data_IF_809752051347
#
_entry.id   IF_809752051347
#
_cell.length_a   1.000
_cell.length_b   1.000
_cell.length_c   1.000
_cell.angle_alpha   90.00
_cell.angle_beta   90.00
_cell.angle_gamma   90.00
#
_symmetry.space_group_name_H-M   'P 1'
#
loop_
_entity.id
_entity.type
_entity.pdbx_description
1 polymer ?
#
# COMPACT_ATOMS: atom_id res chain seq x y z
N UNK A 1 8.23 11.74 -14.13
CA UNK A 1 8.05 10.63 -12.62
C UNK A 1 7.25 9.10 -13.41
N UNK A 2 8.07 8.01 -13.62
CA UNK A 2 7.14 6.71 -14.38
C UNK A 2 7.71 6.04 -13.34
N UNK A 3 6.41 5.80 -12.42
CA UNK A 3 7.04 4.41 -11.88
C UNK A 3 5.63 3.11 -12.35
N UNK A 4 6.92 2.49 -13.04
CA UNK A 4 6.39 1.33 -13.17
C UNK A 4 7.30 -0.37 -12.84
N UNK A 5 6.94 -0.42 -12.19
CA UNK A 5 8.30 -1.89 -11.12
C UNK A 5 7.34 -2.66 -9.86
N UNK A 6 7.17 -3.87 -10.43
CA UNK A 6 6.68 -4.74 -9.09
C UNK A 6 6.22 -4.02 -8.28
N UNK A 7 5.16 -3.87 -7.59
CA UNK A 7 5.17 -4.39 -5.78
C UNK A 7 4.78 -5.28 -5.67
N UNK A 8 5.72 -5.89 -4.84
CA UNK A 8 5.53 -7.60 -4.21
C UNK A 8 5.04 -6.84 -2.71
N UNK A 9 4.04 -6.94 -2.74
CA UNK A 9 3.40 -6.77 -0.98
C UNK A 9 2.93 -8.55 -0.66
N UNK A 10 3.85 -8.45 0.28
CA UNK A 10 3.66 -10.13 1.58
C UNK A 10 2.57 -9.68 2.91
N UNK A 11 1.52 -10.96 2.60
CA UNK A 11 0.62 -10.25 4.16
C UNK A 11 1.12 -11.72 5.16
N UNK A 12 1.15 -10.56 6.25
CA UNK A 12 1.95 -11.20 7.22
C UNK A 12 0.70 -12.60 7.46
N UNK A 13 0.90 -13.80 7.96
CA UNK A 13 0.11 -14.70 8.81
C UNK A 13 -0.78 -14.31 10.12
N UNK A 14 -1.05 -14.96 10.97
CA UNK A 14 -1.40 -14.80 12.18
C UNK A 14 -0.51 -15.04 12.98
N UNK A 15 0.45 -14.61 13.99
CA UNK A 15 1.65 -14.58 14.38
C UNK A 15 1.13 -15.87 15.22
N UNK A 16 2.29 -16.53 14.89
CA UNK A 16 3.07 -18.20 16.42
C UNK A 16 3.74 -17.49 17.16
N UNK A 17 3.59 -17.72 18.64
CA UNK A 17 4.95 -17.18 19.62
C UNK A 17 6.03 -17.95 19.24
N UNK A 18 7.50 -17.18 19.12
CA UNK A 18 8.61 -17.33 19.02
C UNK A 18 9.38 -17.16 20.58
N UNK A 19 9.87 -18.54 21.50
CA UNK A 19 10.71 -18.36 22.55
C UNK A 19 12.39 -17.65 21.85
N UNK A 20 12.83 -16.99 23.03
CA UNK A 20 14.22 -16.16 22.86
C UNK A 20 15.15 -17.02 22.71
N UNK A 21 16.36 -16.53 22.21
CA UNK A 21 17.14 -17.46 22.29
C UNK A 21 18.75 -16.55 21.60
N UNK A 22 19.52 -16.17 22.84
CA UNK A 22 21.33 -16.55 23.05
C UNK A 22 21.72 -15.37 21.98
N UNK A 23 22.37 -14.28 22.49
CA UNK A 23 23.51 -13.43 21.90
C UNK A 23 24.74 -14.02 21.73
N UNK A 24 25.77 -13.30 20.36
CA UNK A 24 26.77 -13.46 20.50
C UNK A 24 27.67 -12.66 19.23
N UNK A 25 28.72 -12.13 19.71
CA UNK A 25 29.56 -11.48 19.69
C UNK A 25 30.17 -11.18 18.20
N UNK A 26 31.21 -9.54 18.12
CA UNK A 26 30.98 -8.50 17.17
C UNK A 26 32.29 -8.69 16.24
N UNK A 27 33.18 -9.62 16.31
CA UNK A 27 34.32 -9.59 15.30
C UNK A 27 34.53 -10.65 14.11
N UNK A 28 33.43 -10.68 13.27
CA UNK A 28 34.03 -11.04 12.09
C UNK A 28 32.84 -10.23 10.61
N UNK A 29 33.57 -9.77 10.03
CA UNK A 29 33.17 -8.82 8.87
C UNK A 29 31.66 -9.81 7.99
N UNK A 30 31.06 -10.71 8.09
CA UNK A 30 30.11 -11.53 7.34
C UNK A 30 30.44 -10.95 5.84
N UNK A 31 30.56 -11.74 4.90
CA UNK A 31 30.47 -11.64 3.37
C UNK A 31 28.87 -11.25 3.03
N UNK A 32 28.83 -10.20 2.34
CA UNK A 32 27.63 -9.50 1.97
C UNK A 32 26.22 -10.64 2.08
N UNK A 33 25.30 -10.41 2.64
CA UNK A 33 24.30 -10.80 3.14
C UNK A 33 23.64 -11.89 1.98
N UNK A 34 23.38 -13.08 2.59
CA UNK A 34 22.88 -14.14 1.18
C UNK A 34 21.74 -13.29 0.62
N UNK A 35 21.65 -13.93 -0.71
CA UNK A 35 20.13 -12.98 -1.42
C UNK A 35 18.68 -13.30 -0.39
N UNK A 36 18.15 -12.06 -0.46
CA UNK A 36 17.21 -11.95 0.45
C UNK A 36 16.45 -13.42 0.02
N UNK A 37 16.19 -14.43 1.75
CA UNK A 37 16.10 -16.00 1.15
C UNK A 37 14.12 -15.45 1.37
N UNK A 38 13.94 -15.31 0.31
CA UNK A 38 12.56 -15.27 -0.22
C UNK A 38 12.04 -16.80 0.28
N UNK A 39 11.44 -16.86 2.04
CA UNK A 39 10.49 -17.76 2.09
C UNK A 39 9.27 -17.33 1.74
N UNK A 40 8.61 -17.76 0.82
CA UNK A 40 7.13 -17.96 0.26
C UNK A 40 6.74 -17.79 1.89
N UNK A 41 5.96 -16.03 1.31
CA UNK A 41 4.66 -16.03 2.38
C UNK A 41 4.12 -17.35 1.99
N UNK A 42 2.94 -18.04 3.02
CA UNK A 42 2.03 -18.91 2.93
C UNK A 42 1.05 -17.90 2.27
N UNK A 43 0.88 -16.34 1.51
CA UNK A 43 -0.02 -15.51 1.30
C UNK A 43 0.65 -14.88 -0.37
N UNK A 44 -0.07 -15.07 -0.86
CA UNK A 44 0.97 -14.76 -2.34
C UNK A 44 1.14 -13.41 -2.40
N UNK A 45 1.76 -13.03 -3.42
CA UNK A 45 2.49 -11.63 -4.06
C UNK A 45 0.84 -11.09 -4.40
N UNK A 46 0.75 -9.33 -3.72
CA UNK A 46 -0.49 -8.89 -4.75
C UNK A 46 0.40 -7.93 -5.65
N UNK A 47 -0.51 -7.56 -6.91
CA UNK A 47 -0.02 -6.22 -7.29
C UNK A 47 -0.29 -5.20 -7.06
N UNK A 48 -0.26 -4.60 -5.86
CA UNK A 48 -1.21 -3.48 -5.38
C UNK A 48 -0.45 -3.62 -3.88
N UNK A 49 -0.14 -1.82 -3.09
CA UNK A 49 0.37 -2.11 -2.08
C UNK A 49 -0.41 -2.46 -1.09
N UNK A 50 -0.30 -3.09 -0.07
CA UNK A 50 -0.68 -4.30 0.70
C UNK A 50 -1.04 -3.04 2.35
N UNK A 51 -1.94 -3.03 3.24
CA UNK A 51 -1.58 -2.77 4.52
C UNK A 51 -1.36 -3.66 5.55
N UNK A 52 -0.95 -5.06 5.29
CA UNK A 52 -1.41 -5.62 5.53
C UNK A 52 0.32 -6.44 6.17
N UNK A 53 1.45 -5.74 5.18
CA UNK A 53 2.94 -6.69 5.33
C UNK A 53 3.51 -5.81 4.69
N UNK A 54 4.71 -6.42 4.63
CA UNK A 54 6.27 -5.26 3.61
C UNK A 54 5.70 -5.23 2.66
N UNK A 55 5.95 -4.41 1.64
CA UNK A 55 5.51 -3.77 0.76
C UNK A 55 7.41 -3.30 -0.21
N UNK A 56 7.43 -4.35 -1.16
CA UNK A 56 8.91 -4.01 -1.67
C UNK A 56 8.29 -3.32 -3.08
N UNK A 57 9.49 -2.20 -3.15
CA UNK A 57 9.12 -0.71 -3.91
C UNK A 57 10.01 -0.51 -4.97
N UNK A 58 10.09 -0.40 -6.63
CA UNK A 58 11.08 -0.05 -7.49
C UNK A 58 10.63 1.41 -7.60
N UNK A 59 10.94 2.35 -7.42
CA UNK A 59 11.06 4.11 -7.74
C UNK A 59 12.39 4.01 -9.35
N UNK A 60 11.94 4.74 -10.33
CA UNK A 60 12.58 4.97 -11.05
C UNK A 60 12.71 6.84 -11.66
N UNK A 61 14.27 7.17 -11.10
CA UNK A 61 14.07 8.63 -11.82
C UNK A 61 15.03 8.52 -12.79
N UNK A 62 14.98 9.48 -13.41
CA UNK A 62 15.41 9.73 -14.77
C UNK A 62 16.89 10.27 -14.79
N UNK A 63 17.05 11.16 -13.40
CA UNK A 63 18.37 11.23 -13.25
C UNK A 63 19.35 10.40 -12.30
N UNK A 64 18.67 9.24 -12.18
CA UNK A 64 19.26 8.22 -10.74
C UNK A 64 19.31 6.30 -11.17
N UNK A 65 18.24 6.59 -12.11
CA UNK A 65 17.99 5.27 -12.77
C UNK A 65 17.04 4.57 -11.34
N UNK A 66 16.97 3.49 -11.39
CA UNK A 66 16.10 2.65 -10.05
C UNK A 66 16.67 3.02 -8.99
N UNK A 67 16.04 2.97 -8.04
CA UNK A 67 15.99 2.32 -6.22
C UNK A 67 14.87 1.32 -5.98
N UNK A 68 15.50 0.47 -5.19
CA UNK A 68 14.57 -0.75 -5.21
C UNK A 68 15.00 -0.47 -3.24
N UNK A 69 13.35 -0.45 -2.44
CA UNK A 69 13.43 -0.07 -1.31
C UNK A 69 12.26 -0.72 -0.43
N UNK A 70 12.35 -1.43 0.76
CA UNK A 70 10.93 -1.47 1.80
C UNK A 70 10.47 -0.71 2.48
N UNK A 71 9.10 -0.46 2.00
CA UNK A 71 8.30 0.58 2.30
C UNK A 71 7.69 0.52 4.26
N UNK A 72 8.25 1.05 5.09
CA UNK A 72 7.62 1.40 5.95
C UNK A 72 6.57 1.96 5.83
N UNK A 73 5.40 1.20 7.38
CA UNK A 73 4.18 1.27 6.98
C UNK A 73 3.61 2.39 8.30
N UNK A 74 4.62 2.69 8.96
CA UNK A 74 4.42 2.98 10.79
C UNK A 74 4.27 4.50 10.83
N UNK A 75 4.23 5.22 9.08
CA UNK A 75 4.05 6.69 9.03
C UNK A 75 2.46 6.61 8.64
N UNK A 76 1.92 5.54 8.36
CA UNK A 76 0.27 5.72 7.98
C UNK A 76 -0.73 5.40 9.59
N UNK A 77 -1.52 6.14 9.37
CA UNK A 77 -2.50 5.78 10.14
C UNK A 77 -3.35 5.03 10.47
N UNK A 78 -2.67 3.50 9.94
CA UNK A 78 -3.58 2.09 9.73
C UNK A 78 -4.06 1.66 10.94
N UNK A 79 -5.53 1.34 10.11
CA UNK A 79 -5.93 0.20 11.36
C UNK A 79 -5.62 -1.17 11.28
N UNK A 80 -5.82 -1.71 12.68
CA UNK A 80 -5.22 -2.88 12.70
C UNK A 80 -6.02 -4.09 11.59
N UNK A 81 -5.78 -4.69 10.70
CA UNK A 81 -6.80 -5.45 9.79
C UNK A 81 -6.07 -6.81 9.51
N UNK A 82 -7.70 -7.70 8.63
CA UNK A 82 -6.58 -9.02 8.01
C UNK A 82 -7.12 -8.96 6.76
N UNK A 83 -6.92 -9.99 5.92
CA UNK A 83 -7.08 -9.81 4.80
C UNK A 83 -8.77 -9.87 4.06
N UNK A 84 -9.46 -10.55 5.09
CA UNK A 84 -11.23 -10.71 5.04
C UNK A 84 -11.64 -9.56 5.14
N UNK A 85 -10.71 -8.65 6.32
CA UNK A 85 -11.32 -6.93 6.11
C UNK A 85 -11.16 -6.66 4.89
N UNK A 86 -10.19 -7.11 3.98
CA UNK A 86 -10.32 -6.29 2.39
C UNK A 86 -10.84 -6.65 1.96
N UNK A 87 -11.49 -8.19 2.07
CA UNK A 87 -12.34 -9.03 0.72
C UNK A 87 -13.19 -8.02 0.21
N UNK A 88 -13.04 -8.27 -0.91
CA UNK A 88 -14.49 -7.45 -1.65
C UNK A 88 -15.72 -8.54 -1.94
N UNK A 89 -16.61 -8.42 -3.38
CA UNK A 89 -17.60 -8.70 -3.00
C UNK A 89 -17.71 -9.13 -4.93
N UNK A 90 -19.63 -9.65 -5.02
CA UNK A 90 -19.59 -9.51 -6.65
C UNK A 90 -19.67 -7.78 -7.28
N UNK A 91 -19.99 -8.22 -8.39
CA UNK A 91 -19.66 -6.97 -9.33
C UNK A 91 -20.51 -5.73 -8.63
N UNK A 92 -21.81 -5.98 -8.07
CA UNK A 92 -22.75 -4.85 -7.11
C UNK A 92 -22.20 -4.61 -5.96
N UNK A 93 -21.90 -5.65 -5.17
CA UNK A 93 -21.44 -5.27 -3.80
C UNK A 93 -19.88 -4.33 -4.47
N UNK A 94 -18.82 -4.62 -5.21
CA UNK A 94 -17.92 -4.07 -5.04
C UNK A 94 -17.88 -2.10 -5.72
N UNK A 95 -18.89 -2.42 -6.81
CA UNK A 95 -19.07 -0.89 -7.17
C UNK A 95 -19.91 -0.26 -5.85
N UNK A 96 -20.91 -0.84 -4.74
CA UNK A 96 -21.84 0.06 -3.60
C UNK A 96 -20.12 0.33 -2.42
N UNK A 97 -19.20 -0.47 -2.73
CA UNK A 97 -17.93 -0.49 -2.03
C UNK A 97 -17.23 0.79 -2.17
N UNK A 98 -17.05 0.78 -3.43
CA UNK A 98 -16.04 2.10 -3.77
C UNK A 98 -17.11 3.30 -4.05
N UNK A 99 -18.38 3.38 -3.93
CA UNK A 99 -18.94 4.28 -3.83
C UNK A 99 -19.09 5.15 -2.54
N UNK A 100 -19.08 3.97 -1.21
CA UNK A 100 -18.90 4.62 0.13
C UNK A 100 -17.81 4.97 0.13
N UNK A 101 -16.37 4.41 0.19
CA UNK A 101 -15.23 5.07 -0.95
C UNK A 101 -15.18 6.58 -0.68
N UNK A 102 -15.74 6.55 -2.42
CA UNK A 102 -14.92 7.89 -2.99
C UNK A 102 -15.98 9.18 -2.14
N UNK A 103 -17.48 8.79 -1.61
CA UNK A 103 -18.54 9.43 -0.40
C UNK A 103 -17.84 9.82 0.54
N UNK A 104 -16.82 9.00 1.18
CA UNK A 104 -15.89 9.02 2.48
C UNK A 104 -16.81 8.66 3.59
N UNK A 105 -17.66 7.53 3.09
CA UNK A 105 -18.68 7.21 4.13
C UNK A 105 -17.92 6.18 5.28
N UNK A 106 -17.17 5.50 4.31
CA UNK A 106 -15.93 4.17 4.96
C UNK A 106 -14.91 4.85 5.79
N UNK A 107 -14.59 4.22 6.63
CA UNK A 107 -13.40 4.44 7.69
C UNK A 107 -12.73 3.01 8.10
N UNK A 108 -12.79 2.30 7.48
CA UNK A 108 -12.19 0.83 7.97
C UNK A 108 -11.00 0.32 6.94
N UNK A 109 -10.33 -0.92 6.84
CA UNK A 109 -9.20 -1.46 6.50
C UNK A 109 -8.84 -0.92 4.73
N UNK A 110 -10.51 -1.31 3.96
CA UNK A 110 -10.54 -0.64 3.24
C UNK A 110 -10.86 0.46 2.77
N UNK A 111 -10.60 1.69 3.06
CA UNK A 111 -10.07 3.07 3.07
C UNK A 111 -8.83 2.54 3.06
N UNK A 112 -8.38 2.21 4.18
CA UNK A 112 -6.88 2.55 4.37
C UNK A 112 -5.90 1.77 2.91
N UNK A 113 -6.44 0.90 2.25
CA UNK A 113 -6.22 0.22 1.29
C UNK A 113 -5.84 1.03 0.22
N UNK A 114 -6.92 1.79 -0.53
CA UNK A 114 -7.47 3.33 -1.19
C UNK A 114 -6.41 4.22 -1.05
N UNK A 115 -6.44 4.94 0.22
CA UNK A 115 -5.42 5.88 0.72
C UNK A 115 -4.10 5.47 0.08
N UNK A 116 -3.52 4.50 0.85
CA UNK A 116 -2.06 3.99 0.78
C UNK A 116 -1.94 3.89 -1.00
N UNK A 117 -2.54 3.45 -1.92
CA UNK A 117 -2.66 3.45 -2.92
C UNK A 117 -2.76 4.84 -4.02
N UNK A 118 -3.62 5.11 -3.23
CA UNK A 118 -3.59 6.58 -4.25
C UNK A 118 -2.18 7.56 -3.95
N UNK A 119 -2.37 7.64 -2.28
CA UNK A 119 -0.98 8.66 -2.25
C UNK A 119 0.13 8.06 -3.04
N UNK A 120 0.15 6.67 -3.53
CA UNK A 120 1.68 6.32 -4.43
C UNK A 120 1.03 7.19 -5.39
N UNK A 121 -0.34 6.82 -6.27
CA UNK A 121 -0.17 7.86 -7.55
C UNK A 121 0.14 9.24 -8.01
N UNK A 122 -0.69 9.56 -6.07
CA UNK A 122 -0.27 10.81 -5.92
C UNK A 122 0.65 11.68 -6.02
N UNK A 123 1.54 10.93 -5.67
CA UNK A 123 3.31 11.11 -5.05
C UNK A 123 3.82 11.19 -6.78
N UNK A 124 3.45 9.81 -7.33
CA UNK A 124 4.13 9.84 -8.60
C UNK A 124 3.44 10.44 -9.56
N UNK A 125 2.44 11.58 -9.53
CA UNK A 125 1.81 12.42 -10.18
C UNK A 125 2.67 13.31 -10.28
N UNK A 126 3.46 13.85 -9.15
CA UNK A 126 4.05 14.78 -8.44
C UNK A 126 2.37 16.17 -8.23
N UNK A 127 2.13 15.29 -7.40
CA UNK A 127 0.82 16.33 -6.84
C UNK A 127 0.66 16.32 -5.25
N UNK A 128 1.76 15.20 -4.73
CA UNK A 128 2.56 15.29 -3.62
C UNK A 128 4.25 15.39 -3.26
N UNK A 129 4.69 15.55 -2.51
CA UNK A 129 5.96 15.64 -1.99
C UNK A 129 6.57 14.13 -1.96
N UNK A 130 5.82 13.42 -0.80
CA UNK A 130 5.95 12.10 -0.60
C UNK A 130 4.85 11.79 -0.43
N UNK A 131 4.48 9.88 0.29
CA UNK A 131 4.21 9.47 0.38
C UNK A 131 2.90 9.47 1.58
N UNK A 132 2.97 10.04 2.99
CA UNK A 132 2.80 10.70 3.50
C UNK A 132 1.68 11.84 3.69
N UNK A 133 2.88 12.90 2.54
CA UNK A 133 1.52 14.01 1.89
C UNK A 133 0.70 13.30 1.07
N UNK A 134 1.21 12.58 -0.18
CA UNK A 134 0.06 11.82 -1.33
C UNK A 134 -1.14 10.95 -0.24
N UNK A 135 -0.77 10.76 0.89
CA UNK A 135 -1.88 10.17 1.72
C UNK A 135 -2.81 11.36 2.43
N UNK A 136 -2.44 12.54 3.11
CA UNK A 136 -2.66 13.23 3.85
C UNK A 136 -3.91 13.96 2.42
N UNK A 137 -3.17 14.33 1.58
CA UNK A 137 -3.91 14.75 0.57
C UNK A 137 -4.97 13.54 -0.11
N UNK A 138 -4.70 12.63 -0.05
CA UNK A 138 -6.01 11.79 -0.63
C UNK A 138 -7.09 11.65 0.16
N UNK A 139 -6.80 11.37 1.82
CA UNK A 139 -7.83 11.53 2.59
C UNK A 139 -8.78 12.80 2.56
N UNK A 140 -8.16 14.48 2.18
CA UNK A 140 -8.62 15.12 1.94
C UNK A 140 -9.79 15.19 0.54
N UNK A 141 -9.43 14.94 0.23
CA UNK A 141 -9.75 14.91 -1.71
C UNK A 141 -11.49 14.04 -1.19
N UNK A 142 -10.85 13.06 -0.45
CA UNK A 142 -12.24 12.06 -0.32
C UNK A 142 -12.95 13.08 0.60
N UNK A 143 -12.48 13.31 2.01
CA UNK A 143 -13.36 13.94 2.64
C UNK A 143 -14.49 15.30 2.25
N UNK A 144 -13.60 15.90 1.69
CA UNK A 144 -14.22 16.97 1.02
C UNK A 144 -15.07 16.82 -0.06
N UNK A 145 -15.49 15.64 -1.04
CA UNK A 145 -16.50 14.50 -1.70
C UNK A 145 -15.75 14.98 -3.11
N UNK A 146 -14.28 15.63 -3.26
CA UNK A 146 -13.88 15.63 -4.64
C UNK A 146 -14.21 14.14 -5.33
N UNK A 147 -13.51 13.09 -4.37
CA UNK A 147 -13.31 11.81 -5.32
C UNK A 147 -14.94 11.49 -5.80
N UNK A 148 -15.75 11.51 -5.24
CA UNK A 148 -17.03 11.29 -5.59
C UNK A 148 -17.58 12.29 -6.68
N UNK A 149 -17.17 13.62 -6.58
CA UNK A 149 -17.45 14.31 -7.65
C UNK A 149 -17.12 13.95 -9.31
N UNK A 150 -15.87 13.58 -9.21
CA UNK A 150 -15.14 12.76 -10.38
C UNK A 150 -16.19 11.96 -10.06
N UNK A 151 -16.22 10.89 -9.65
CA UNK A 151 -17.18 9.75 -10.42
C UNK A 151 -17.96 9.95 -11.17
N UNK A 152 -18.60 10.97 -10.41
CA UNK A 152 -19.84 11.65 -11.20
C UNK A 152 -20.07 12.44 -12.81
N UNK A 153 -18.73 12.73 -12.35
CA UNK A 153 -18.41 13.84 -13.88
C UNK A 153 -17.80 12.68 -15.08
N UNK A 154 -17.10 11.52 -14.54
CA UNK A 154 -16.88 10.71 -15.49
C UNK A 154 -18.35 9.47 -15.84
N UNK A 155 -18.86 9.27 -15.07
CA UNK A 155 -20.07 9.09 -15.59
C UNK A 155 -21.02 9.85 -16.21
N UNK A 156 -20.81 11.08 -16.07
CA UNK A 156 -22.19 11.74 -17.18
C UNK A 156 -21.24 12.01 -18.51
N UNK A 157 -19.76 11.63 -18.32
CA UNK A 157 -19.42 11.85 -20.37
C UNK A 157 -19.06 11.30 -20.95
N UNK A 158 -19.37 9.76 -19.79
CA UNK A 158 -19.41 8.26 -20.66
C UNK A 158 -20.49 7.45 -21.38
N UNK A 159 -21.70 8.39 -21.65
CA UNK A 159 -22.76 8.16 -21.80
C UNK A 159 -22.99 9.13 -23.03
#
# INVERSE_FOLDING_TARGET
>A
MVVSGAVESKVRGPRSEVEPGGERSLNQLAPLPPAINHQPSTLGSLDELSTLGENTIAEFYQERGFAVSTLSLDRFPLQPATLDDLRGGDRQANAQIVRRLLAGEERGPKRDAVLLNAAAALFVAGKATSLSAGWELAAELIERGQAGAKLEELVASSR
#
